data_IF_223497668389
#
_entry.id   IF_223497668389
#
_cell.length_a   1.000
_cell.length_b   1.000
_cell.length_c   1.000
_cell.angle_alpha   90.00
_cell.angle_beta   90.00
_cell.angle_gamma   90.00
#
_symmetry.space_group_name_H-M   'P 1'
#
loop_
_entity.id
_entity.type
_entity.pdbx_description
1 polymer ?
#
# COMPACT_ATOMS: atom_id res chain seq x y z
N UNK A 1 14.47 7.40 -13.49
CA UNK A 1 13.32 8.42 -12.69
C UNK A 1 13.28 7.87 -11.56
N UNK A 2 12.93 8.70 -10.56
CA UNK A 2 12.74 7.83 -9.36
C UNK A 2 11.19 8.55 -8.84
N UNK A 3 10.24 7.24 -8.84
CA UNK A 3 8.74 7.44 -8.86
C UNK A 3 8.34 7.33 -7.45
N UNK A 4 6.94 8.01 -6.85
CA UNK A 4 6.52 7.54 -5.44
C UNK A 4 4.80 7.39 -6.63
N UNK A 5 4.13 6.38 -5.72
CA UNK A 5 2.45 6.64 -6.17
C UNK A 5 2.22 6.37 -4.51
N UNK A 6 0.83 7.63 -4.68
CA UNK A 6 -0.09 7.60 -3.99
C UNK A 6 -1.20 6.42 -4.35
N UNK A 7 -2.14 5.81 -3.57
CA UNK A 7 -3.28 5.00 -3.64
C UNK A 7 -4.23 5.23 -2.93
N UNK A 8 -5.34 5.74 -3.53
CA UNK A 8 -6.62 6.35 -2.75
C UNK A 8 -8.03 5.33 -2.44
N UNK A 9 -8.01 4.40 -3.34
CA UNK A 9 -8.91 3.29 -3.34
C UNK A 9 -8.67 2.10 -3.22
N UNK A 10 -9.31 1.22 -2.64
CA UNK A 10 -9.61 0.20 -2.23
C UNK A 10 -9.32 -1.25 -3.21
N UNK A 11 -8.83 -2.08 -2.38
CA UNK A 11 -8.54 -3.16 -3.48
C UNK A 11 -9.44 -3.66 -4.02
N UNK A 12 -10.33 -3.54 -4.49
CA UNK A 12 -11.70 -4.19 -5.24
C UNK A 12 -12.69 -2.91 -4.86
N UNK A 13 -13.81 -3.07 -6.16
CA UNK A 13 -14.91 -1.92 -6.04
C UNK A 13 -14.69 -1.38 -6.74
N UNK A 14 -13.28 -0.83 -7.12
CA UNK A 14 -12.67 0.55 -8.20
C UNK A 14 -11.43 0.28 -9.03
N UNK A 15 -11.11 1.23 -9.78
CA UNK A 15 -10.33 0.62 -10.31
C UNK A 15 -8.82 1.19 -10.27
N UNK A 16 -9.13 2.19 -9.29
CA UNK A 16 -7.66 2.99 -8.58
C UNK A 16 -6.71 2.34 -8.18
N UNK A 17 -6.98 1.37 -7.32
CA UNK A 17 -5.67 0.25 -6.94
C UNK A 17 -5.16 -0.72 -7.88
N UNK A 18 -6.14 -1.00 -9.06
CA UNK A 18 -5.42 -2.24 -9.77
C UNK A 18 -4.68 -0.86 -10.69
N UNK A 19 -5.24 0.19 -11.37
CA UNK A 19 -4.58 0.85 -12.29
C UNK A 19 -3.03 1.27 -11.72
N UNK A 20 -2.74 1.65 -10.67
CA UNK A 20 -1.76 1.92 -9.50
C UNK A 20 -0.63 0.98 -9.61
N UNK A 21 -1.21 -0.43 -9.55
CA UNK A 21 -0.30 -1.75 -9.56
C UNK A 21 0.17 -2.16 -11.22
N UNK A 22 -1.10 -1.83 -11.92
CA UNK A 22 0.02 -1.85 -13.68
C UNK A 22 0.58 -1.01 -13.68
N UNK A 23 0.17 0.23 -13.45
CA UNK A 23 1.29 1.48 -13.90
C UNK A 23 2.66 0.91 -12.74
N UNK A 24 2.85 0.64 -11.35
CA UNK A 24 4.05 0.39 -10.51
C UNK A 24 4.84 -0.93 -11.57
N UNK A 25 4.43 -2.11 -11.93
CA UNK A 25 4.93 -2.87 -12.74
C UNK A 25 5.23 -2.29 -14.26
N UNK A 26 5.10 -1.22 -14.58
CA UNK A 26 5.15 -0.57 -15.57
C UNK A 26 6.32 0.00 -15.65
N UNK A 27 6.37 1.12 -14.61
CA UNK A 27 8.13 1.48 -14.07
C UNK A 27 8.60 0.93 -13.91
N UNK A 28 8.65 0.11 -13.55
CA UNK A 28 9.97 -1.24 -13.52
C UNK A 28 10.12 -2.06 -14.48
N UNK A 29 9.22 -2.20 -15.05
CA UNK A 29 9.29 -3.02 -16.47
C UNK A 29 10.65 -1.79 -17.71
N UNK A 30 10.21 -0.53 -17.15
CA UNK A 30 10.93 0.29 -18.08
C UNK A 30 12.04 1.06 -17.55
N UNK A 31 12.59 0.29 -16.33
CA UNK A 31 13.96 0.77 -16.03
C UNK A 31 13.73 1.79 -14.82
N UNK A 32 12.48 2.35 -14.68
CA UNK A 32 12.67 3.69 -13.53
C UNK A 32 11.92 2.77 -12.52
N UNK A 33 13.00 3.41 -11.10
CA UNK A 33 12.84 3.04 -9.82
C UNK A 33 11.83 3.57 -9.16
N UNK A 34 10.63 2.51 -8.35
CA UNK A 34 9.49 3.27 -7.67
C UNK A 34 10.29 2.87 -6.40
N UNK A 35 10.36 4.39 -5.80
CA UNK A 35 10.78 4.00 -4.19
C UNK A 35 9.76 3.56 -3.17
N UNK A 36 8.68 4.25 -3.18
CA UNK A 36 7.15 4.07 -2.06
C UNK A 36 6.54 4.08 -2.82
N UNK A 37 5.03 3.34 -2.25
CA UNK A 37 3.68 3.48 -2.62
C UNK A 37 2.86 3.91 -1.49
N UNK A 38 2.42 4.81 -1.10
CA UNK A 38 1.58 5.29 -0.28
C UNK A 38 0.15 5.20 -0.06
N UNK A 39 -0.25 4.55 0.66
CA UNK A 39 -1.81 3.97 1.03
C UNK A 39 -2.79 4.82 1.53
N UNK A 40 -3.79 5.72 1.20
CA UNK A 40 -4.34 6.92 1.96
C UNK A 40 -5.98 6.54 1.91
N UNK A 41 -6.63 6.71 2.86
CA UNK A 41 -8.00 6.70 2.87
C UNK A 41 -8.67 5.49 2.48
N UNK A 42 -9.41 4.83 1.13
CA UNK A 42 -9.69 3.77 1.83
C UNK A 42 -8.50 3.22 0.72
N UNK A 43 -7.32 3.59 0.26
CA UNK A 43 -6.39 2.63 -0.34
C UNK A 43 -5.82 2.08 0.93
N UNK A 44 -6.17 2.47 2.18
CA UNK A 44 -5.73 1.54 3.40
C UNK A 44 -6.26 -0.15 3.44
N UNK A 45 -7.27 -0.33 2.61
CA UNK A 45 -7.73 -1.62 2.56
C UNK A 45 -6.77 -2.68 1.59
N UNK A 46 -6.08 -2.04 0.84
CA UNK A 46 -4.72 -3.03 0.08
C UNK A 46 -4.17 -3.42 1.37
N UNK A 47 -3.70 -3.29 2.21
CA UNK A 47 -3.43 -3.73 3.25
C UNK A 47 -3.58 -5.20 4.27
N UNK A 48 -4.91 -5.27 4.14
CA UNK A 48 -5.84 -5.92 4.87
C UNK A 48 -5.16 -7.71 4.72
N UNK A 49 -5.01 -8.01 5.71
CA UNK A 49 -4.67 -9.31 5.19
C UNK A 49 -6.03 -10.62 5.17
N UNK A 50 -6.76 -9.95 6.09
CA UNK A 50 -8.05 -10.72 5.92
C UNK A 50 -9.24 -11.01 4.57
N UNK A 51 -8.45 -9.67 3.64
CA UNK A 51 -9.44 -9.96 2.48
C UNK A 51 -8.81 -11.03 1.45
N UNK A 52 -9.78 -12.08 1.12
CA UNK A 52 -9.65 -12.97 0.78
C UNK A 52 -10.81 -13.04 -1.07
N UNK A 53 -9.65 -12.94 -2.26
CA UNK A 53 -10.36 -12.63 -3.35
C UNK A 53 -10.82 -14.35 -3.78
N UNK A 54 -11.84 -14.70 -4.24
CA UNK A 54 -12.63 -15.57 -4.89
C UNK A 54 -11.34 -16.58 -5.67
N UNK A 55 -11.24 -17.68 -6.09
CA UNK A 55 -9.69 -18.59 -6.70
C UNK A 55 -9.55 -18.19 -8.19
N UNK A 56 -10.60 -17.26 -8.91
CA UNK A 56 -10.55 -16.68 -10.19
C UNK A 56 -10.72 -15.74 -10.46
N UNK A 57 -10.74 -14.20 -9.04
CA UNK A 57 -9.76 -13.33 -9.20
C UNK A 57 -8.65 -12.85 -8.67
N UNK A 58 -8.10 -11.49 -9.21
CA UNK A 58 -6.71 -11.25 -9.52
C UNK A 58 -6.64 -10.76 -7.63
N UNK A 59 -5.54 -11.51 -6.70
CA UNK A 59 -5.10 -11.45 -5.51
C UNK A 59 -4.11 -9.83 -5.71
N UNK A 60 -4.91 -8.80 -5.67
CA UNK A 60 -4.26 -7.86 -5.06
C UNK A 60 -3.20 -7.18 -3.97
N UNK A 61 -3.84 -7.77 -2.92
CA UNK A 61 -3.49 -7.37 -2.04
C UNK A 61 -2.11 -8.31 -1.67
N UNK A 62 -1.65 -9.49 -2.32
CA UNK A 62 -1.06 -10.14 -2.45
C UNK A 62 -0.09 -10.07 -3.30
N UNK A 63 -0.54 -9.43 -4.51
CA UNK A 63 0.87 -8.82 -5.14
C UNK A 63 1.31 -7.58 -5.03
N UNK A 64 0.55 -6.77 -4.16
CA UNK A 64 1.76 -5.79 -3.60
C UNK A 64 2.90 -6.23 -2.76
N UNK A 65 2.62 -6.87 -1.74
CA UNK A 65 2.65 -7.59 -0.79
C UNK A 65 4.11 -8.47 -1.93
N UNK A 66 4.20 -9.26 -2.84
CA UNK A 66 4.97 -9.48 -3.61
C UNK A 66 6.08 -8.16 -4.09
N UNK A 67 5.17 -7.15 -5.21
CA UNK A 67 6.33 -6.10 -5.76
C UNK A 67 7.25 -5.78 -4.15
N UNK A 68 6.74 -5.55 -3.12
CA UNK A 68 7.90 -5.20 -1.64
C UNK A 68 9.16 -6.53 -1.62
N UNK A 69 8.86 -7.63 -1.83
CA UNK A 69 9.52 -8.57 -1.74
C UNK A 69 10.16 -8.59 -2.76
N UNK A 70 9.56 -8.48 -4.17
CA UNK A 70 10.30 -8.95 -5.29
C UNK A 70 11.30 -7.36 -5.65
N UNK A 71 11.29 -6.45 -5.68
CA UNK A 71 12.11 -5.24 -5.96
C UNK A 71 12.01 -4.20 -4.99
N UNK A 72 11.79 -4.67 -3.67
CA UNK A 72 11.88 -3.62 -2.39
C UNK A 72 11.13 -2.06 -2.13
N UNK A 73 9.84 -1.91 -2.92
CA UNK A 73 9.61 -0.92 -3.27
C UNK A 73 8.75 -0.81 -1.60
N UNK A 74 8.91 0.29 -1.00
CA UNK A 74 8.05 0.31 0.84
C UNK A 74 6.40 0.65 0.08
N UNK A 75 5.98 -0.34 0.98
CA UNK A 75 4.42 -0.10 1.59
C UNK A 75 4.16 0.34 2.28
N UNK A 76 3.56 2.11 2.21
CA UNK A 76 3.38 3.00 3.61
C UNK A 76 1.81 2.96 3.49
N UNK A 77 1.35 2.84 4.78
CA UNK A 77 0.09 2.94 5.13
C UNK A 77 -0.38 3.86 5.79
N UNK A 78 -1.29 4.78 5.75
CA UNK A 78 -1.64 6.00 6.55
C UNK A 78 -2.04 5.53 7.87
N UNK A 79 -1.08 5.95 8.74
CA UNK A 79 -1.76 4.87 10.19
C UNK A 79 -3.09 5.45 10.76
N UNK A 80 -3.49 6.76 10.54
CA UNK A 80 -4.85 7.80 11.22
C UNK A 80 -6.09 7.03 9.80
N UNK A 81 -5.57 6.73 8.60
CA UNK A 81 -6.66 6.38 8.01
C UNK A 81 -7.18 4.91 7.79
N UNK A 82 -5.94 4.17 8.63
CA UNK A 82 -5.79 2.78 8.68
C UNK A 82 -6.76 2.11 9.97
N UNK A 83 -5.83 3.13 10.78
CA UNK A 83 -7.05 3.12 12.20
C UNK A 83 -8.46 2.99 12.37
N UNK A 84 -8.78 3.98 11.62
CA UNK A 84 -10.54 4.24 11.47
C UNK A 84 -11.08 3.59 10.82
N UNK A 85 -10.38 2.74 9.85
CA UNK A 85 -11.00 1.32 8.91
C UNK A 85 -11.19 0.66 9.39
N UNK A 86 -10.19 -0.07 10.75
CA UNK A 86 -10.28 -1.28 11.70
C UNK A 86 -8.78 -2.05 10.82
N UNK A 87 -7.96 -1.34 10.13
CA UNK A 87 -6.14 -1.84 9.56
C UNK A 87 -5.35 -1.16 10.98
N UNK A 88 -5.13 -2.62 11.25
CA UNK A 88 -3.65 -2.84 13.01
C UNK A 88 -2.47 -3.60 12.44
N UNK A 89 -1.28 -3.37 13.30
CA UNK A 89 -0.53 -4.07 12.95
C UNK A 89 -0.62 -4.54 14.49
N UNK A 90 0.68 -5.44 14.68
CA UNK A 90 0.43 -6.21 16.12
C UNK A 90 0.64 -5.08 17.54
N UNK A 91 1.23 -4.01 16.46
CA UNK A 91 1.90 -2.90 18.37
C UNK A 91 0.67 -2.13 18.30
N UNK A 92 -0.17 -1.72 17.31
CA UNK A 92 -0.97 -1.09 17.20
C UNK A 92 -2.52 -1.97 18.11
N UNK A 93 -2.73 -3.27 17.61
CA UNK A 93 -3.76 -4.13 18.13
C UNK A 93 -3.25 -4.29 19.77
N UNK A 94 -2.05 -4.69 20.06
CA UNK A 94 -1.29 -4.59 21.36
C UNK A 94 -1.96 -3.59 22.43
N UNK A 95 -1.84 -1.76 21.68
CA UNK A 95 -1.99 -0.80 22.20
C UNK A 95 -3.39 -0.55 22.33
N UNK A 96 -4.46 -1.03 21.52
CA UNK A 96 -5.74 -0.62 21.60
C UNK A 96 -6.47 -2.04 22.49
N UNK A 97 -5.86 -3.07 22.81
CA UNK A 97 -6.34 -4.31 23.65
C UNK A 97 -6.71 -5.53 22.51
N UNK A 98 -6.76 -5.51 21.41
CA UNK A 98 -7.26 -5.82 20.70
C UNK A 98 -6.76 -7.52 20.32
N UNK A 99 -7.38 -8.50 20.41
CA UNK A 99 -6.84 -10.28 20.11
C UNK A 99 -5.76 -10.50 18.68
N UNK A 100 -6.14 -9.78 17.93
CA UNK A 100 -5.16 -9.79 16.98
C UNK A 100 -4.75 -8.58 15.97
N UNK A 101 -4.20 -8.61 14.72
CA UNK A 101 -3.84 -7.85 13.86
C UNK A 101 -3.92 -8.18 12.59
N UNK A 102 -4.38 -7.48 11.63
CA UNK A 102 -5.01 -7.34 10.09
C UNK A 102 -4.33 -7.15 9.25
N UNK A 103 -2.63 -6.18 9.73
CA UNK A 103 -1.83 -5.70 8.71
C UNK A 103 -0.97 -6.85 8.23
N UNK A 104 -1.04 -7.06 6.63
CA UNK A 104 -0.26 -8.05 6.10
C UNK A 104 1.44 -7.54 6.19
N UNK A 105 2.10 -8.54 6.30
CA UNK A 105 3.35 -8.82 6.57
C UNK A 105 3.94 -7.64 5.00
N UNK A 106 5.03 -6.54 4.84
CA UNK A 106 5.67 -5.86 3.58
C UNK A 106 5.06 -5.18 3.87
N UNK A 107 3.86 -4.60 4.25
CA UNK A 107 3.22 -3.21 4.99
C UNK A 107 3.64 -2.63 5.96
N UNK A 108 3.56 -1.01 5.98
CA UNK A 108 4.47 -0.59 7.38
C UNK A 108 3.34 0.75 7.07
N UNK A 109 2.81 0.81 9.04
CA UNK A 109 2.17 1.98 9.26
C UNK A 109 3.11 2.92 8.96
N UNK A 110 2.45 4.43 8.68
CA UNK A 110 3.40 5.53 8.44
C UNK A 110 2.36 6.48 8.97
N UNK A 111 3.08 7.51 9.05
CA UNK A 111 2.17 8.96 9.31
C UNK A 111 2.11 8.93 8.29
N UNK A 112 2.40 10.89 7.45
CA UNK A 112 1.96 11.97 6.51
C UNK A 112 3.84 12.47 6.17
N UNK A 113 4.36 11.74 6.91
CA UNK A 113 5.59 12.41 6.85
C UNK A 113 6.63 11.58 5.54
N UNK A 114 6.11 10.63 5.64
CA UNK A 114 6.60 9.50 4.89
C UNK A 114 6.23 9.90 2.70
N UNK A 115 5.16 10.67 3.17
CA UNK A 115 4.67 11.01 1.57
C UNK A 115 5.39 12.59 1.40
N UNK A 116 5.85 12.98 2.54
CA UNK A 116 6.23 14.57 2.34
C UNK A 116 7.82 14.07 1.86
N UNK A 117 8.40 12.87 2.42
CA UNK A 117 9.90 13.39 2.23
C UNK A 117 9.56 12.16 0.77
N UNK A 118 8.80 11.45 0.03
CA UNK A 118 8.67 11.14 -0.94
C UNK A 118 8.62 12.11 -2.30
N UNK A 119 7.42 13.13 -1.30
CA UNK A 119 7.68 14.00 -2.50
C UNK A 119 8.83 15.09 -2.80
N UNK A 120 10.02 15.02 -1.43
CA UNK A 120 10.78 16.23 -2.18
C UNK A 120 11.81 15.20 -2.49
N UNK A 121 12.00 14.21 -2.32
CA UNK A 121 13.00 13.01 -2.71
C UNK A 121 12.74 11.90 -3.79
N UNK A 122 11.65 12.00 -4.58
CA UNK A 122 11.07 11.92 -5.88
C UNK A 122 11.00 12.57 -7.16
N UNK A 123 11.07 12.49 -8.65
CA UNK A 123 11.47 12.79 -9.60
C UNK A 123 9.70 13.29 -9.57
N UNK A 124 8.67 12.21 -9.22
CA UNK A 124 7.56 12.58 -9.85
C UNK A 124 6.59 11.61 -8.72
N UNK A 125 5.90 12.19 -8.21
CA UNK A 125 4.59 11.31 -7.09
C UNK A 125 3.33 11.56 -8.11
N UNK A 126 3.06 10.15 -8.25
CA UNK A 126 1.55 10.32 -9.00
C UNK A 126 0.73 9.45 -8.18
N UNK A 127 -0.61 10.07 -8.36
CA UNK A 127 -1.99 9.60 -7.21
C UNK A 127 -2.81 9.04 -8.13
N UNK A 128 -3.43 8.00 -7.35
CA UNK A 128 -4.79 6.95 -8.16
C UNK A 128 -6.16 7.32 -7.18
#
# INVERSE_FOLDING_TARGET
>A
MRFAIVVTGPAYGTQQASSAFQFAQALIADGHELSSVFFYREGVYNANQLTSPASDEFDLVRAWQQLNAQHGVALNICVAAALRRGVVDETEAGRLGLASSNLLPGFTLSGLGALAEASLTCDRVVQF
#
